data_IF_039749707168
#
_entry.id   IF_039749707168
#
_cell.length_a   1.000
_cell.length_b   1.000
_cell.length_c   1.000
_cell.angle_alpha   90.00
_cell.angle_beta   90.00
_cell.angle_gamma   90.00
#
_symmetry.space_group_name_H-M   'P 1'
#
loop_
_entity.id
_entity.type
_entity.pdbx_description
1 polymer ?
#
# COMPACT_ATOMS: atom_id res chain seq x y z
N UNK A 1 -33.99 10.26 -11.69
CA UNK A 1 -33.87 10.08 -10.50
C UNK A 1 -32.81 9.35 -10.02
N UNK A 2 -32.18 9.93 -9.48
CA UNK A 2 -31.35 9.54 -8.30
C UNK A 2 -30.78 8.60 -8.09
N UNK A 3 -29.72 8.17 -7.85
CA UNK A 3 -28.71 8.54 -7.07
C UNK A 3 -29.36 7.79 -5.55
N UNK A 4 -28.27 5.90 -5.94
CA UNK A 4 -27.65 5.98 -4.37
C UNK A 4 -26.71 5.12 -4.19
N UNK A 5 -25.68 5.10 -4.14
CA UNK A 5 -24.93 4.97 -3.24
C UNK A 5 -24.91 4.00 -2.22
N UNK A 6 -23.68 2.67 -2.78
CA UNK A 6 -23.09 2.20 -1.61
C UNK A 6 -21.62 2.53 -1.50
N UNK A 7 -21.29 2.55 -0.05
CA UNK A 7 -20.24 2.77 0.35
C UNK A 7 -18.78 1.90 0.37
N UNK A 8 -17.69 1.78 0.55
CA UNK A 8 -16.86 1.73 1.18
C UNK A 8 -15.13 1.30 1.43
N UNK A 9 -14.39 1.12 2.19
CA UNK A 9 -13.14 2.62 2.25
C UNK A 9 -11.96 1.69 2.92
N UNK A 10 -11.33 1.01 1.47
CA UNK A 10 -9.93 0.95 1.58
C UNK A 10 -8.66 0.13 2.32
N UNK A 11 -7.52 0.58 1.76
CA UNK A 11 -6.59 -0.35 1.84
C UNK A 11 -5.09 -0.15 2.21
N UNK A 12 -4.16 -0.99 2.76
CA UNK A 12 -2.70 -0.90 1.99
C UNK A 12 -1.78 -1.69 3.07
N UNK A 13 -0.62 -2.32 1.99
CA UNK A 13 0.26 -2.95 2.43
C UNK A 13 1.43 -3.06 1.01
N UNK A 14 2.97 -3.19 1.22
CA UNK A 14 4.03 -2.41 0.18
C UNK A 14 5.06 -3.38 0.77
N UNK A 15 5.26 -4.60 0.05
CA UNK A 15 6.79 -4.98 0.31
C UNK A 15 7.38 -4.75 -1.00
N UNK A 16 9.19 -4.35 -0.82
CA UNK A 16 10.31 -4.25 -1.21
C UNK A 16 9.98 -2.94 -2.35
N UNK A 17 9.56 -1.66 -2.16
CA UNK A 17 9.84 -0.78 -2.75
C UNK A 17 10.61 0.67 -1.91
N UNK A 18 11.50 0.46 -1.63
CA UNK A 18 12.60 1.08 -1.00
C UNK A 18 13.63 1.87 -2.04
N UNK A 19 12.65 1.43 -3.24
CA UNK A 19 13.27 2.52 -4.22
C UNK A 19 12.51 3.02 -5.29
N UNK A 20 11.41 3.48 -4.98
CA UNK A 20 10.40 4.81 -5.63
C UNK A 20 10.15 5.69 -4.20
N UNK A 21 10.75 6.71 -4.42
CA UNK A 21 10.37 7.80 -3.54
C UNK A 21 8.81 8.30 -3.53
N UNK A 22 8.84 8.41 -1.92
CA UNK A 22 7.27 8.76 -1.53
C UNK A 22 6.32 9.67 -2.43
N UNK A 23 7.29 10.80 -3.30
CA UNK A 23 6.46 11.90 -3.99
C UNK A 23 5.46 10.81 -5.61
N UNK A 24 6.56 10.04 -5.65
CA UNK A 24 5.67 8.87 -7.05
C UNK A 24 4.46 7.99 -6.45
N UNK A 25 4.91 7.65 -5.23
CA UNK A 25 3.64 6.77 -4.81
C UNK A 25 2.66 7.64 -4.16
N UNK A 26 2.29 8.77 -3.87
CA UNK A 26 0.69 9.94 -3.85
C UNK A 26 0.19 9.98 -5.63
N UNK A 27 1.31 10.66 -6.07
CA UNK A 27 0.84 10.26 -7.73
C UNK A 27 0.05 8.84 -8.35
N UNK A 28 1.07 7.92 -8.14
CA UNK A 28 0.51 6.56 -8.19
C UNK A 28 -0.40 6.16 -7.36
N UNK A 29 -0.97 6.33 -6.13
CA UNK A 29 -1.98 6.71 -5.31
C UNK A 29 -3.42 7.35 -5.55
N UNK A 30 -3.07 8.44 -6.46
CA UNK A 30 -3.82 9.25 -7.36
C UNK A 30 -4.64 8.54 -8.65
N UNK A 31 -3.67 8.38 -9.46
CA UNK A 31 -4.08 7.80 -10.55
C UNK A 31 -4.58 6.58 -10.51
N UNK A 32 -4.35 5.52 -9.60
CA UNK A 32 -4.95 4.59 -8.97
C UNK A 32 -6.62 4.31 -8.40
N UNK A 33 -6.36 5.77 -7.80
CA UNK A 33 -7.59 6.39 -7.71
C UNK A 33 -8.64 6.98 -8.79
N UNK A 34 -8.06 7.36 -9.71
CA UNK A 34 -8.82 7.62 -10.74
C UNK A 34 -9.10 6.82 -12.02
N UNK A 35 -8.01 5.99 -12.26
CA UNK A 35 -8.38 4.94 -13.13
C UNK A 35 -9.81 3.71 -12.10
N UNK A 36 -9.28 3.35 -10.92
CA UNK A 36 -10.42 3.08 -10.17
C UNK A 36 -11.82 3.47 -9.66
N UNK A 37 -11.94 4.94 -9.71
CA UNK A 37 -13.17 5.54 -9.73
C UNK A 37 -13.68 5.25 -10.86
N UNK A 38 -13.03 5.09 -12.54
CA UNK A 38 -13.75 5.25 -13.52
C UNK A 38 -13.98 3.86 -14.12
N UNK A 39 -13.66 2.64 -13.10
CA UNK A 39 -14.19 0.87 -12.93
C UNK A 39 -15.11 0.41 -11.87
N UNK A 40 -15.69 1.62 -11.41
CA UNK A 40 -16.46 1.44 -9.89
C UNK A 40 -16.04 1.46 -8.54
N UNK A 41 -14.83 1.55 -8.51
CA UNK A 41 -14.38 0.83 -7.07
C UNK A 41 -14.21 2.42 -6.95
N UNK A 42 -14.30 2.44 -5.42
CA UNK A 42 -14.17 3.63 -4.41
C UNK A 42 -12.79 3.60 -3.82
N UNK A 43 -11.69 4.11 -3.65
CA UNK A 43 -10.65 4.23 -3.01
C UNK A 43 -11.07 5.09 -1.79
N UNK A 44 -10.63 5.04 -0.21
CA UNK A 44 -10.99 5.86 0.67
C UNK A 44 -9.43 6.22 1.75
N UNK A 45 -8.89 4.88 2.50
CA UNK A 45 -7.63 4.92 3.08
C UNK A 45 -6.39 4.75 2.74
N UNK A 46 -5.25 4.83 2.24
CA UNK A 46 -4.05 4.52 1.61
C UNK A 46 -2.80 3.80 2.40
N UNK A 47 -2.80 2.83 2.48
CA UNK A 47 -1.98 2.63 3.18
C UNK A 47 -0.64 2.49 2.99
N UNK A 48 0.80 2.95 3.76
CA UNK A 48 2.33 3.05 2.85
C UNK A 48 2.67 2.47 4.42
N UNK A 49 3.47 0.92 4.23
CA UNK A 49 4.33 -0.14 5.57
C UNK A 49 5.68 0.31 4.58
N UNK A 50 6.65 0.38 5.33
CA UNK A 50 7.97 0.37 4.66
C UNK A 50 8.16 -0.56 5.50
N UNK A 51 9.01 -1.83 4.90
CA UNK A 51 9.81 -2.68 5.13
C UNK A 51 10.27 -2.40 6.41
N UNK A 52 10.84 -3.80 6.83
CA UNK A 52 11.25 -3.57 8.09
C UNK A 52 12.52 -3.88 7.71
N UNK A 53 14.20 -3.39 8.72
CA UNK A 53 15.32 -3.30 8.15
C UNK A 53 15.91 -4.89 8.04
N UNK A 54 15.27 -5.84 8.85
CA UNK A 54 15.65 -7.25 8.52
C UNK A 54 15.18 -8.39 7.03
N UNK A 55 15.03 -7.03 6.60
CA UNK A 55 15.19 -7.32 5.01
C UNK A 55 16.32 -7.26 4.04
N UNK A 56 17.71 -6.71 4.52
CA UNK A 56 18.51 -6.95 4.58
C UNK A 56 18.82 -6.61 3.03
N UNK A 57 18.51 -5.15 2.31
CA UNK A 57 18.69 -5.32 1.17
C UNK A 57 19.98 -4.13 0.79
N UNK A 58 20.99 -4.28 -0.21
CA UNK A 58 21.89 -3.01 -0.71
C UNK A 58 20.81 -2.06 -0.25
N UNK A 59 21.76 -0.97 0.29
CA UNK A 59 21.62 0.02 0.49
C UNK A 59 19.98 0.59 1.65
N UNK A 60 19.76 -0.30 2.13
CA UNK A 60 18.68 -0.18 2.82
C UNK A 60 18.73 0.79 3.83
N UNK A 61 18.80 2.02 4.57
CA UNK A 61 18.61 2.60 5.54
C UNK A 61 17.22 2.16 6.61
N UNK A 62 17.73 2.92 8.00
CA UNK A 62 16.96 2.61 8.82
C UNK A 62 15.74 2.75 8.14
N UNK A 63 14.54 2.05 9.01
CA UNK A 63 13.13 2.05 9.43
C UNK A 63 13.03 2.91 9.34
N UNK A 64 13.63 3.67 10.49
CA UNK A 64 12.75 4.65 11.77
C UNK A 64 13.26 6.01 10.72
N UNK A 65 13.49 6.32 9.93
CA UNK A 65 13.93 7.43 8.94
C UNK A 65 13.12 7.27 7.74
N UNK A 66 12.92 5.58 7.31
CA UNK A 66 12.20 5.45 6.39
C UNK A 66 10.35 5.53 6.72
N UNK A 67 9.86 5.27 8.01
CA UNK A 67 8.84 5.72 8.21
C UNK A 67 8.52 7.50 8.42
N UNK A 68 9.41 8.15 9.28
CA UNK A 68 9.64 9.69 9.17
C UNK A 68 9.00 9.90 7.96
N UNK A 69 10.09 9.97 6.91
CA UNK A 69 10.32 10.29 5.37
C UNK A 69 8.47 10.09 4.75
N UNK A 70 8.52 8.94 5.22
CA UNK A 70 6.69 8.69 4.76
C UNK A 70 5.60 9.25 5.73
N UNK A 71 5.70 9.74 6.54
CA UNK A 71 4.76 10.72 7.27
C UNK A 71 4.54 12.23 6.53
N UNK A 72 6.07 12.07 6.77
CA UNK A 72 6.20 13.88 6.37
C UNK A 72 5.41 13.88 5.04
N UNK A 73 5.84 12.67 4.16
CA UNK A 73 5.23 12.88 2.55
C UNK A 73 3.85 12.99 2.35
N UNK A 74 3.46 12.35 3.54
CA UNK A 74 1.80 12.15 3.59
C UNK A 74 0.94 13.72 4.01
N UNK A 75 1.41 14.14 5.32
CA UNK A 75 1.44 14.83 5.91
C UNK A 75 0.33 15.76 5.37
N UNK A 76 0.15 16.31 4.12
CA UNK A 76 -1.10 16.75 2.99
C UNK A 76 -1.92 15.85 2.60
N UNK A 77 -1.96 14.63 3.37
CA UNK A 77 -2.92 13.65 2.27
C UNK A 77 -4.22 13.16 3.55
N UNK A 78 -5.25 13.98 3.04
CA UNK A 78 -6.03 12.81 4.01
C UNK A 78 -6.88 11.67 4.03
N UNK A 79 -5.83 11.12 2.78
CA UNK A 79 -6.18 9.53 2.88
C UNK A 79 -5.30 8.90 2.40
N UNK A 80 -3.91 9.00 3.00
CA UNK A 80 -3.27 8.61 3.02
C UNK A 80 -2.26 8.05 3.99
N UNK A 81 -2.35 7.61 4.86
CA UNK A 81 -1.68 6.87 6.48
C UNK A 81 -0.26 5.99 6.01
N UNK A 82 0.68 6.25 7.28
CA UNK A 82 2.08 4.92 7.39
C UNK A 82 1.57 4.33 8.45
N UNK A 83 1.44 2.86 8.18
CA UNK A 83 2.22 2.11 8.94
C UNK A 83 3.41 1.68 9.49
N UNK A 84 3.42 1.46 10.44
CA UNK A 84 5.17 1.11 11.13
C UNK A 84 4.68 -0.26 11.77
N UNK A 85 3.37 -1.28 11.63
CA UNK A 85 3.56 -2.50 11.85
C UNK A 85 5.02 -3.70 11.51
N UNK A 86 4.63 -2.98 9.97
CA UNK A 86 5.94 -3.57 9.14
C UNK A 86 7.49 -3.64 10.00
N UNK A 87 7.54 -2.71 10.17
CA UNK A 87 8.77 -1.79 10.35
C UNK A 87 9.76 -1.96 11.91
N UNK A 88 8.27 -2.41 12.22
CA UNK A 88 8.88 -3.00 13.84
C UNK A 88 8.96 -4.18 14.28
N UNK A 89 8.99 -5.07 13.20
CA UNK A 89 9.07 -6.47 13.38
C UNK A 89 10.73 -6.81 13.40
N UNK A 90 10.87 -7.60 14.24
CA UNK A 90 12.65 -7.56 14.36
C UNK A 90 12.72 -8.47 13.18
N UNK A 91 12.34 -9.75 12.34
CA UNK A 91 12.38 -10.08 11.59
C UNK A 91 12.16 -9.71 10.16
N UNK A 92 12.21 -10.06 9.11
CA UNK A 92 11.60 -10.09 7.67
C UNK A 92 10.41 -10.46 7.90
N UNK A 93 9.13 -9.90 7.23
CA UNK A 93 7.73 -10.95 7.14
C UNK A 93 7.63 -10.86 5.80
N UNK A 94 7.10 -11.99 5.69
CA UNK A 94 6.29 -12.08 4.08
C UNK A 94 5.24 -11.47 3.84
N UNK A 95 5.34 -10.80 2.48
CA UNK A 95 3.86 -9.94 2.10
C UNK A 95 2.63 -10.15 2.20
N UNK A 96 2.30 -11.65 2.50
CA UNK A 96 1.27 -12.38 2.29
C UNK A 96 0.89 -12.26 3.93
N UNK A 97 1.41 -12.78 5.19
CA UNK A 97 1.22 -12.21 6.20
C UNK A 97 1.22 -10.54 6.95
N UNK A 98 1.37 -9.80 5.56
CA UNK A 98 0.90 -8.57 6.30
C UNK A 98 -0.24 -7.79 5.59
N UNK A 99 -0.25 -8.21 4.62
CA UNK A 99 -1.78 -8.23 3.55
C UNK A 99 -2.75 -8.61 4.64
N UNK A 100 -2.26 -9.91 5.66
CA UNK A 100 -3.44 -10.46 6.25
C UNK A 100 -3.46 -9.96 7.74
N UNK A 101 -2.57 -9.06 8.17
CA UNK A 101 -2.33 -8.31 9.28
C UNK A 101 -3.23 -6.69 9.27
N UNK A 102 -3.07 -6.45 8.06
CA UNK A 102 -3.71 -4.97 7.65
C UNK A 102 -5.42 -5.60 7.51
N UNK A 103 -5.54 -6.70 6.48
CA UNK A 103 -7.14 -7.32 6.24
C UNK A 103 -7.47 -7.27 7.62
N UNK A 104 -7.28 -8.62 8.58
CA UNK A 104 -7.36 -8.52 9.86
C UNK A 104 -7.89 -6.82 10.64
N UNK A 105 -6.85 -6.40 10.73
CA UNK A 105 -6.95 -4.89 11.47
C UNK A 105 -8.18 -3.81 11.08
N UNK A 106 -8.57 -3.86 9.55
CA UNK A 106 -9.56 -3.17 8.61
C UNK A 106 -10.72 -4.41 9.52
N UNK A 107 -11.07 -5.22 9.35
CA UNK A 107 -12.07 -6.44 9.44
C UNK A 107 -12.43 -5.65 11.44
N UNK A 108 -11.46 -5.58 11.76
CA UNK A 108 -11.78 -5.70 13.43
C UNK A 108 -12.54 -3.59 13.64
N UNK A 109 -11.94 -2.92 12.71
CA UNK A 109 -12.37 -1.63 12.67
C UNK A 109 -13.27 -1.07 13.09
N UNK A 110 -14.04 -2.03 12.07
CA UNK A 110 -15.29 -1.85 11.76
C UNK A 110 -16.25 -2.72 12.36
N UNK A 111 -16.15 -3.48 13.56
CA UNK A 111 -16.87 -4.17 14.07
C UNK A 111 -16.83 -3.06 15.58
N UNK A 112 -16.27 -2.45 15.92
CA UNK A 112 -16.25 -1.65 17.50
C UNK A 112 -16.87 -0.31 17.05
N UNK A 113 -17.57 0.29 15.52
CA UNK A 113 -18.35 1.18 15.61
C UNK A 113 -19.58 0.71 15.46
N UNK A 114 -20.13 0.00 16.02
CA UNK A 114 -21.35 -0.84 16.03
C UNK A 114 -21.48 -0.76 17.68
N UNK A 115 -21.17 -0.73 18.58
CA UNK A 115 -21.34 -0.33 20.25
C UNK A 115 -20.97 1.06 20.71
N UNK A 116 -22.21 1.87 20.58
CA UNK A 116 -21.96 3.02 21.38
C UNK A 116 -23.42 3.89 20.84
N UNK A 117 -24.76 3.84 21.74
CA UNK A 117 -25.83 4.46 22.36
C UNK A 117 -26.41 4.34 23.33
N UNK A 118 -26.11 4.30 24.56
CA UNK A 118 -26.41 4.23 25.78
C UNK A 118 -28.10 5.08 25.68
N UNK A 119 -29.02 3.82 25.95
CA UNK A 119 -30.50 4.52 26.59
C UNK A 119 -30.44 5.44 27.20
N UNK A 120 -30.79 6.69 27.32
CA UNK A 120 -31.33 7.73 28.16
C UNK A 120 -32.69 7.91 28.37
N UNK A 121 -33.61 7.88 29.20
CA UNK A 121 -34.95 8.33 29.26
C UNK A 121 -35.31 9.49 30.06
N UNK A 122 -36.21 10.37 29.47
CA UNK A 122 -37.12 11.34 30.33
C UNK A 122 -38.04 11.96 29.02
N UNK A 123 -39.75 11.88 29.65
CA UNK A 123 -40.40 12.20 28.93
C UNK A 123 -40.44 13.71 29.06
N UNK A 124 -40.98 14.46 27.64
CA UNK A 124 -41.94 15.98 27.76
C UNK A 124 -42.72 15.56 26.70
N UNK A 125 -44.15 16.52 26.64
CA UNK A 125 -45.00 16.86 25.49
C UNK A 125 -44.49 18.40 24.85
N UNK A 126 -44.72 18.51 23.64
CA UNK A 126 -45.35 19.39 23.02
C UNK A 126 -45.01 20.22 21.98
N UNK A 127 -45.59 19.90 20.79
CA UNK A 127 -45.72 20.52 19.65
C UNK A 127 -44.95 21.34 18.92
N UNK A 128 -44.70 20.87 17.73
CA UNK A 128 -44.79 21.43 16.67
C UNK A 128 -44.44 20.38 15.03
N UNK A 129 -45.05 20.36 14.06
CA UNK A 129 -44.80 19.36 12.58
C UNK A 129 -43.83 19.22 12.69
N UNK A 130 -42.94 17.99 12.66
CA UNK A 130 -41.60 17.56 11.62
C UNK A 130 -41.90 16.56 11.20
N UNK A 131 -42.37 16.31 10.05
CA UNK A 131 -42.60 14.36 9.33
C UNK A 131 -41.15 13.69 9.66
N UNK A 132 -41.46 12.82 10.50
CA UNK A 132 -40.43 11.62 11.16
C UNK A 132 -40.90 10.92 9.68
N UNK A 133 -39.49 10.78 8.52
CA UNK A 133 -39.53 9.63 7.98
C UNK A 133 -39.14 8.77 8.74
N UNK A 134 -39.47 7.80 9.33
CA UNK A 134 -38.97 6.31 9.54
C UNK A 134 -38.75 5.83 7.83
N UNK A 135 -37.06 5.30 8.23
CA UNK A 135 -36.40 4.69 7.14
C UNK A 135 -35.42 3.83 7.83
N UNK A 136 -36.21 2.89 8.14
CA UNK A 136 -34.71 1.56 8.82
C UNK A 136 -34.60 0.70 7.57
N UNK A 137 -33.69 1.07 7.06
CA UNK A 137 -33.20 0.57 5.44
C UNK A 137 -32.36 -0.79 6.79
N UNK A 138 -32.90 -1.52 6.54
CA UNK A 138 -32.33 -3.02 7.20
C UNK A 138 -31.06 -2.96 6.15
N UNK A 139 -29.81 -2.62 7.39
CA UNK A 139 -28.42 -2.78 6.51
C UNK A 139 -28.46 -4.50 6.46
N UNK A 140 -27.94 -5.42 5.60
CA UNK A 140 -27.26 -6.36 5.63
C UNK A 140 -25.83 -6.28 6.01
N UNK A 141 -25.10 -6.55 7.39
CA UNK A 141 -24.17 -6.47 7.93
C UNK A 141 -22.99 -7.53 7.07
N UNK A 142 -23.24 -7.68 5.85
CA UNK A 142 -22.53 -8.11 4.99
C UNK A 142 -21.26 -7.88 3.85
N UNK A 143 -21.81 -6.77 3.30
CA UNK A 143 -21.77 -5.71 2.07
C UNK A 143 -20.72 -4.87 2.19
N UNK A 144 -20.33 -4.65 3.63
CA UNK A 144 -19.76 -3.04 3.74
C UNK A 144 -18.17 -3.41 4.45
N UNK A 145 -17.51 -4.80 4.28
CA UNK A 145 -16.27 -4.84 4.75
C UNK A 145 -15.36 -4.37 3.69
N UNK A 146 -14.11 -3.12 3.80
CA UNK A 146 -13.53 -3.16 2.56
C UNK A 146 -12.49 -3.85 2.27
N UNK A 147 -12.41 -4.87 0.96
CA UNK A 147 -11.35 -5.83 0.55
C UNK A 147 -9.89 -4.82 0.54
N UNK A 148 -9.14 -5.82 0.73
CA UNK A 148 -7.43 -5.43 0.78
C UNK A 148 -7.31 -5.78 -0.91
N UNK A 149 -6.50 -5.18 -1.32
CA UNK A 149 -5.76 -5.11 -2.46
C UNK A 149 -4.02 -4.74 -2.24
N UNK A 150 -2.97 -5.47 -2.79
CA UNK A 150 -1.50 -5.36 -2.99
C UNK A 150 -1.50 -4.01 -4.11
N UNK A 151 -1.21 -3.11 -3.71
CA UNK A 151 -0.39 -2.11 -4.82
C UNK A 151 0.43 -2.21 -5.10
N UNK A 152 1.05 -2.52 -6.42
CA UNK A 152 2.54 -2.94 -6.66
C UNK A 152 2.82 -2.48 -8.45
N UNK A 153 3.66 -2.38 -8.89
CA UNK A 153 4.48 -2.05 -10.17
C UNK A 153 4.71 -3.40 -10.71
N UNK A 154 4.49 -3.29 -12.20
CA UNK A 154 4.86 -4.39 -12.39
C UNK A 154 6.10 -5.32 -12.47
N UNK A 155 6.95 -4.62 -12.22
CA UNK A 155 8.42 -5.24 -11.98
C UNK A 155 8.10 -6.33 -10.38
N UNK A 156 7.25 -6.06 -9.83
CA UNK A 156 6.85 -6.74 -8.43
C UNK A 156 6.04 -7.97 -8.75
N UNK A 157 4.63 -7.64 -9.98
CA UNK A 157 4.49 -9.13 -10.36
C UNK A 157 5.47 -9.97 -11.39
N UNK A 158 6.06 -9.25 -12.06
CA UNK A 158 7.44 -10.52 -12.59
C UNK A 158 8.44 -10.93 -11.68
N UNK A 159 8.21 -10.49 -10.89
CA UNK A 159 8.91 -10.90 -9.62
C UNK A 159 8.49 -12.58 -9.01
N UNK A 160 7.35 -12.62 -8.79
CA UNK A 160 6.50 -13.17 -8.72
C UNK A 160 7.26 -14.93 -9.77
N UNK A 161 7.90 -14.57 -10.49
CA UNK A 161 8.42 -15.70 -11.71
C UNK A 161 9.93 -15.78 -11.57
N UNK A 162 10.68 -15.27 -10.53
CA UNK A 162 11.74 -15.48 -9.40
C UNK A 162 11.48 -16.72 -8.98
N UNK A 163 12.46 -17.68 -8.64
CA UNK A 163 12.54 -19.13 -7.97
C UNK A 163 12.89 -18.42 -6.79
N UNK A 164 12.57 -19.09 -5.44
CA UNK A 164 12.84 -18.98 -4.18
C UNK A 164 12.91 -17.54 -3.77
N UNK A 165 12.26 -16.60 -4.20
CA UNK A 165 12.04 -15.60 -3.68
C UNK A 165 10.39 -14.93 -3.13
N UNK A 166 9.55 -15.81 -3.86
CA UNK A 166 8.18 -16.14 -2.64
C UNK A 166 7.61 -17.72 -3.11
N UNK A 167 6.59 -17.88 -1.85
CA UNK A 167 6.23 -19.02 -1.20
C UNK A 167 5.16 -19.04 -2.50
N UNK A 168 4.33 -20.09 -3.30
CA UNK A 168 3.62 -20.38 -3.97
C UNK A 168 2.59 -20.23 -3.33
N UNK A 169 1.92 -20.37 -2.03
CA UNK A 169 0.89 -20.40 -1.51
C UNK A 169 0.73 -19.04 -1.15
N UNK A 170 1.79 -18.30 -0.55
CA UNK A 170 1.47 -16.92 -0.95
C UNK A 170 0.84 -16.17 -1.79
N UNK A 171 1.43 -16.13 -2.72
CA UNK A 171 1.13 -15.85 -4.30
C UNK A 171 -0.18 -16.02 -4.52
N UNK A 172 -1.24 -17.20 -4.08
CA UNK A 172 -2.29 -17.77 -4.90
C UNK A 172 -2.83 -17.19 -3.17
N UNK A 173 -2.40 -17.18 -1.97
CA UNK A 173 -2.96 -16.34 -1.11
C UNK A 173 -3.60 -14.54 -1.30
N UNK A 174 -2.57 -13.93 -1.48
CA UNK A 174 -2.49 -12.58 -2.05
C UNK A 174 -3.18 -12.45 -3.14
N UNK A 175 -3.22 -13.61 -4.60
CA UNK A 175 -4.42 -12.79 -6.01
C UNK A 175 -5.44 -13.21 -5.53
N UNK A 176 -5.65 -14.29 -4.69
CA UNK A 176 -6.80 -15.50 -4.36
C UNK A 176 -8.07 -14.57 -3.60
N UNK A 177 -7.47 -14.49 -2.26
CA UNK A 177 -8.18 -13.88 -1.20
C UNK A 177 -8.30 -12.02 -1.50
N UNK A 178 -7.34 -11.16 -1.59
CA UNK A 178 -7.40 -10.26 -1.43
C UNK A 178 -6.80 -9.96 -3.03
N UNK A 179 -6.39 -9.33 -3.68
CA UNK A 179 -5.85 -9.39 -5.15
C UNK A 179 -5.20 -8.25 -5.22
N UNK A 180 -4.74 -7.50 -6.75
CA UNK A 180 -3.40 -6.70 -6.81
C UNK A 180 -3.78 -6.10 -7.78
N UNK A 181 -3.61 -4.58 -7.35
CA UNK A 181 -3.51 -3.14 -8.53
C UNK A 181 -1.76 -3.32 -9.04
N UNK A 182 -2.11 -3.65 -10.28
CA UNK A 182 -0.93 -3.26 -10.84
C UNK A 182 -0.34 -1.90 -11.60
N UNK A 183 0.65 -1.42 -11.68
CA UNK A 183 0.62 0.10 -12.03
C UNK A 183 1.66 -0.48 -13.01
N UNK A 184 1.28 -0.55 -14.25
CA UNK A 184 2.33 -0.89 -15.14
C UNK A 184 3.02 0.79 -16.19
N UNK A 185 3.94 0.67 -16.63
CA UNK A 185 4.71 1.86 -16.98
C UNK A 185 4.87 1.25 -18.77
N UNK A 186 4.63 2.24 -19.64
CA UNK A 186 4.96 1.71 -21.32
C UNK A 186 6.36 1.31 -21.32
N UNK A 187 5.88 0.26 -22.00
CA UNK A 187 6.97 -0.71 -22.53
C UNK A 187 6.63 -2.45 -21.86
N UNK A 188 6.21 -2.72 -20.27
CA UNK A 188 5.78 -3.32 -19.66
C UNK A 188 4.70 -4.00 -19.83
N UNK A 189 4.79 -5.07 -20.33
CA UNK A 189 3.56 -6.20 -20.63
C UNK A 189 3.13 -7.15 -19.46
N UNK A 190 2.40 -6.45 -18.21
CA UNK A 190 2.45 -7.77 -17.48
C UNK A 190 0.87 -8.77 -17.98
N UNK A 191 0.31 -8.66 -18.84
CA UNK A 191 -0.47 -9.25 -19.34
C UNK A 191 -0.13 -10.79 -19.94
N UNK A 192 0.82 -10.76 -20.58
CA UNK A 192 1.58 -11.69 -21.17
C UNK A 192 2.15 -12.61 -20.02
N UNK A 193 2.46 -11.87 -18.86
CA UNK A 193 2.95 -12.32 -17.57
C UNK A 193 1.78 -13.11 -16.64
N UNK A 194 0.40 -12.23 -16.84
CA UNK A 194 -0.53 -13.06 -16.61
C UNK A 194 -1.08 -14.49 -16.66
N UNK A 195 -0.79 -14.28 -18.61
CA UNK A 195 -1.26 -15.40 -19.01
C UNK A 195 -0.42 -16.70 -18.92
N UNK A 196 0.92 -16.64 -18.75
CA UNK A 196 1.90 -17.42 -18.96
C UNK A 196 1.94 -18.20 -17.77
N UNK A 197 1.04 -17.80 -16.72
CA UNK A 197 1.30 -18.17 -15.35
C UNK A 197 0.17 -18.76 -14.98
N UNK A 198 -0.29 -19.83 -14.80
CA UNK A 198 -1.75 -20.63 -14.47
C UNK A 198 -2.24 -19.98 -13.14
N UNK A 199 -1.97 -19.96 -12.05
CA UNK A 199 -2.13 -19.00 -10.79
C UNK A 199 -2.61 -17.71 -10.72
N UNK A 200 -1.92 -17.17 -11.56
CA UNK A 200 -2.35 -15.49 -11.78
C UNK A 200 -3.84 -15.17 -12.66
N UNK A 201 -3.91 -16.23 -13.92
CA UNK A 201 -4.71 -17.06 -15.22
C UNK A 201 -6.32 -16.81 -14.19
N UNK A 202 -5.65 -17.81 -13.11
CA UNK A 202 -6.62 -18.54 -12.44
C UNK A 202 -7.96 -17.08 -11.92
N UNK A 203 -6.69 -16.31 -11.16
CA UNK A 203 -7.30 -15.25 -10.22
C UNK A 203 -7.42 -13.65 -11.28
N UNK A 204 -7.14 -13.76 -12.30
CA UNK A 204 -7.07 -12.60 -13.44
C UNK A 204 -8.26 -11.53 -13.05
N UNK A 205 -9.77 -12.14 -12.40
CA UNK A 205 -10.18 -10.75 -12.16
C UNK A 205 -9.97 -10.22 -10.61
N UNK A 206 -9.00 -10.62 -9.75
CA UNK A 206 -8.66 -9.66 -8.73
C UNK A 206 -7.61 -9.08 -9.39
N UNK A 207 -7.33 -9.55 -10.51
CA UNK A 207 -5.53 -7.97 -10.76
C UNK A 207 -6.18 -7.53 -11.80
N UNK A 208 -5.74 -6.00 -11.13
CA UNK A 208 -6.53 -5.09 -11.90
C UNK A 208 -5.57 -4.02 -12.22
N UNK A 209 -5.10 -4.02 -13.56
CA UNK A 209 -4.06 -3.05 -14.30
C UNK A 209 -4.59 -1.97 -14.19
N UNK A 210 -3.69 -1.21 -14.13
CA UNK A 210 -3.53 0.49 -13.77
C UNK A 210 -2.64 0.97 -14.73
N UNK A 211 -2.49 1.37 -15.84
CA UNK A 211 -1.76 2.25 -17.07
C UNK A 211 -1.63 3.94 -16.59
N UNK A 212 0.26 3.76 -16.79
CA UNK A 212 0.19 4.96 -16.15
C UNK A 212 0.57 6.08 -17.23
N UNK A 213 0.32 6.72 -17.45
CA UNK A 213 -0.29 7.64 -19.02
C UNK A 213 1.19 8.90 -18.90
N UNK A 214 1.39 9.05 -17.71
CA UNK A 214 2.54 10.13 -17.40
C UNK A 214 3.90 9.46 -17.36
N UNK A 215 4.50 9.52 -18.05
CA UNK A 215 6.04 8.63 -17.22
C UNK A 215 6.88 9.35 -16.51
N UNK A 216 6.71 8.50 -15.14
CA UNK A 216 7.13 9.51 -14.00
C UNK A 216 8.25 8.75 -13.87
N UNK A 217 9.73 8.59 -14.70
CA UNK A 217 10.71 8.07 -14.39
C UNK A 217 11.59 7.85 -12.87
N UNK A 218 11.14 8.56 -12.63
CA UNK A 218 12.13 9.11 -11.25
C UNK A 218 11.99 7.53 -10.22
N UNK A 219 13.35 7.58 -10.04
CA UNK A 219 13.66 6.34 -9.11
C UNK A 219 14.08 6.70 -8.24
N UNK A 220 14.67 5.87 -6.74
CA UNK A 220 15.12 6.46 -5.56
C UNK A 220 16.16 5.72 -6.05
N UNK A 221 16.80 4.71 -6.68
CA UNK A 221 18.76 4.82 -7.13
C UNK A 221 18.85 6.37 -7.75
N UNK A 222 17.84 6.57 -8.33
CA UNK A 222 18.41 8.33 -8.99
C UNK A 222 18.53 9.09 -8.05
N UNK A 223 17.54 9.63 -7.08
CA UNK A 223 17.57 10.25 -6.10
C UNK A 223 18.78 9.95 -5.08
N UNK A 224 19.24 8.65 -4.67
CA UNK A 224 20.04 8.62 -3.42
C UNK A 224 21.39 9.11 -4.03
N UNK A 225 21.77 8.54 -6.00
CA UNK A 225 23.02 8.92 -6.57
C UNK A 225 22.65 10.47 -6.67
N UNK A 226 22.33 11.36 -7.00
CA UNK A 226 21.74 12.44 -6.70
C UNK A 226 21.91 13.24 -5.55
N UNK A 227 21.54 13.12 -4.36
CA UNK A 227 21.87 13.28 -3.16
C UNK A 227 23.54 12.76 -2.93
N UNK A 228 23.80 12.07 -3.23
CA UNK A 228 25.35 11.49 -2.96
C UNK A 228 26.43 12.48 -3.47
N UNK A 229 25.91 13.30 -5.00
CA UNK A 229 26.41 13.63 -5.79
C UNK A 229 26.38 15.49 -5.60
N UNK A 230 25.75 15.85 -4.37
CA UNK A 230 25.56 17.31 -3.86
C UNK A 230 24.44 17.56 -4.89
N UNK A 231 23.62 17.16 -5.53
CA UNK A 231 22.97 17.37 -6.74
C UNK A 231 21.58 18.11 -6.12
N UNK A 232 21.17 18.98 -6.45
CA UNK A 232 19.29 19.62 -6.26
C UNK A 232 18.39 17.84 -6.19
N UNK A 233 17.54 17.83 -5.79
CA UNK A 233 16.60 16.90 -5.42
C UNK A 233 15.55 17.68 -5.26
N UNK A 234 15.31 18.61 -5.46
CA UNK A 234 13.81 19.65 -5.22
C UNK A 234 13.08 19.72 -6.59
N UNK A 235 11.66 19.38 -5.84
CA UNK A 235 10.47 18.89 -7.12
C UNK A 235 10.90 17.59 -7.39
N UNK A 236 10.90 16.88 -7.07
CA UNK A 236 11.02 15.17 -7.03
C UNK A 236 10.83 14.77 -5.62
N UNK A 237 10.90 15.41 -4.82
CA UNK A 237 10.11 15.06 -3.09
C UNK A 237 9.64 16.06 -2.50
N UNK A 238 9.14 16.01 -1.44
CA UNK A 238 8.11 16.91 -1.14
C UNK A 238 8.99 17.75 -0.05
N UNK A 239 9.01 19.38 -0.01
CA UNK A 239 10.12 19.98 0.83
C UNK A 239 10.19 19.31 2.19
N UNK A 240 9.29 19.13 3.21
CA UNK A 240 10.06 18.39 4.09
C UNK A 240 10.15 16.82 4.52
N UNK A 241 10.29 16.44 3.21
CA UNK A 241 11.02 14.84 3.14
C UNK A 241 13.20 15.77 2.73
N UNK A 242 12.84 16.61 1.77
CA UNK A 242 14.71 17.02 1.05
C UNK A 242 15.36 17.57 2.55
N UNK A 243 14.12 18.35 3.19
CA UNK A 243 14.86 18.84 4.40
C UNK A 243 15.31 17.82 6.15
N UNK A 244 14.28 16.73 5.78
CA UNK A 244 14.70 15.89 6.72
C UNK A 244 15.73 14.96 6.01
N UNK A 245 16.02 14.95 4.90
CA UNK A 245 17.52 14.45 4.45
C UNK A 245 18.78 14.62 4.34
N UNK A 246 18.27 16.26 4.23
CA UNK A 246 19.20 16.94 4.66
C UNK A 246 20.25 17.34 6.18
N UNK A 247 19.33 17.20 6.66
CA UNK A 247 19.20 17.36 8.29
C UNK A 247 19.99 15.82 9.00
N UNK A 248 19.49 15.15 8.78
CA UNK A 248 19.80 13.88 8.78
C UNK A 248 21.24 13.11 8.16
N UNK A 249 21.50 13.77 7.31
CA UNK A 249 22.95 13.43 6.47
C UNK A 249 22.59 11.36 5.93
N UNK A 250 21.22 11.42 5.09
CA UNK A 250 21.04 10.12 5.17
C UNK A 250 21.37 9.29 4.34
N UNK A 251 21.88 9.97 2.96
CA UNK A 251 22.48 9.24 1.56
C UNK A 251 23.82 9.41 1.57
N UNK A 252 24.79 8.90 2.02
CA UNK A 252 26.29 8.77 2.09
C UNK A 252 26.88 7.72 0.97
N UNK A 253 27.85 7.78 0.07
CA UNK A 253 28.54 6.59 0.07
C UNK A 253 28.56 5.09 0.81
N UNK A 254 28.50 5.26 2.05
CA UNK A 254 28.69 4.29 2.81
C UNK A 254 27.26 3.59 3.33
N UNK A 255 26.00 4.69 3.41
CA UNK A 255 24.70 4.08 3.08
C UNK A 255 24.02 3.31 2.39
N UNK A 256 25.02 3.42 0.83
CA UNK A 256 24.32 2.40 -0.38
C UNK A 256 25.02 1.12 0.05
N UNK A 257 26.46 0.80 0.66
CA UNK A 257 27.16 -0.02 0.81
C UNK A 257 26.79 -1.03 2.01
N UNK A 258 26.12 -0.36 3.23
CA UNK A 258 24.90 -1.26 4.04
C UNK A 258 24.43 -2.41 3.54
N UNK A 259 24.86 -3.40 3.50
CA UNK A 259 24.17 -5.08 3.06
C UNK A 259 24.55 -5.36 1.91
N UNK A 260 25.36 -4.78 1.30
CA UNK A 260 26.06 -5.11 0.11
C UNK A 260 26.60 -6.37 -0.20
N UNK A 261 26.52 -7.10 0.93
CA UNK A 261 27.68 -8.64 1.07
C UNK A 261 26.44 -9.47 1.27
N UNK A 262 25.10 -8.89 1.96
CA UNK A 262 24.12 -9.53 2.50
C UNK A 262 23.30 -10.05 1.41
N UNK A 263 22.57 -11.28 1.44
CA UNK A 263 21.69 -12.70 0.52
C UNK A 263 20.56 -11.47 1.27
N UNK A 264 19.36 -11.23 0.24
CA UNK A 264 18.04 -10.61 0.47
C UNK A 264 17.33 -12.17 1.76
N UNK A 265 16.69 -11.72 2.18
CA UNK A 265 15.84 -12.14 3.53
C UNK A 265 15.36 -13.15 2.98
N UNK A 266 14.06 -12.69 1.95
CA UNK A 266 13.31 -14.02 1.35
C UNK A 266 14.40 -14.85 0.79
N UNK A 267 15.65 -15.02 0.03
CA UNK A 267 16.20 -15.99 -0.47
C UNK A 267 16.86 -16.70 0.65
N UNK A 268 17.89 -15.98 1.65
CA UNK A 268 18.00 -16.58 2.76
C UNK A 268 16.93 -17.48 3.67
N UNK A 269 15.83 -17.24 3.12
CA UNK A 269 14.92 -18.01 3.95
C UNK A 269 14.06 -19.40 3.43
N UNK A 270 14.14 -19.25 2.07
CA UNK A 270 13.94 -20.31 1.32
C UNK A 270 14.78 -20.89 0.80
N UNK A 271 16.31 -20.81 0.50
CA UNK A 271 17.38 -21.24 -0.17
C UNK A 271 17.80 -22.24 1.20
N UNK A 272 17.50 -22.08 2.56
CA UNK A 272 17.57 -22.47 3.60
C UNK A 272 16.61 -23.93 4.01
N UNK A 273 15.16 -24.09 3.04
CA UNK A 273 14.50 -24.81 3.83
C UNK A 273 14.06 -26.03 2.74
N UNK A 274 14.75 -25.87 2.19
CA UNK A 274 15.26 -26.99 0.49
C UNK A 274 16.66 -27.39 1.37
#
# INVERSE_FOLDING_TARGET
MSMATSNWQLFGYQHSLQYRFLFNRRKKFIQVWNNMRMRRYRVVKGIISPVGDGYKKKGLIEACHRLEMARLATLNSDWITVDDWESQQLEWVETAKVVRHHAEHISSENNNDEVDTVRCGKRRKLGQNTIICQSSSYINPKEDTPHLNLLCGADVLESFGVPNLWKPEDIEEIVGRYGVACITRYGSDPEKFINQSDVLYKHRKNIHMVREWVTNEISATHVRRALRRGQSVRYLLPDPVVRYIQEHSLYSAESEQKNADAVLAPLQRYTSTN
#
